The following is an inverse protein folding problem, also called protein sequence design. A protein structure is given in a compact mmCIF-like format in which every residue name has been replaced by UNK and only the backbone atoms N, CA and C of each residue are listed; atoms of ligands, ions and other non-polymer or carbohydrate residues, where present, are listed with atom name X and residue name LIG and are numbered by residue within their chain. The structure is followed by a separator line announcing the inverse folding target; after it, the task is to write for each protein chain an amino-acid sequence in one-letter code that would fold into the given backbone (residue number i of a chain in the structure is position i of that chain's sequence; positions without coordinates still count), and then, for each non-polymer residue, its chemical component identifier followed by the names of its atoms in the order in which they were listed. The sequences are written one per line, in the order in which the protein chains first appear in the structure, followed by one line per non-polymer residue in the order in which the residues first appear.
data_IF_248941421199
#
_entry.id   IF_248941421199
#
_cell.length_a   1.000
_cell.length_b   1.000
_cell.length_c   1.000
_cell.angle_alpha   90.00
_cell.angle_beta   90.00
_cell.angle_gamma   90.00
#
_symmetry.space_group_name_H-M   'P 1'
#
loop_
_entity.id
_entity.type
_entity.pdbx_description
1 polymer ?
#
# COMPACT_ATOMS: atom_id res chain seq x y z
N UNK A 1 -2.20 3.04 39.24
CA UNK A 1 -1.05 3.96 38.66
C UNK A 1 -0.79 2.44 37.16
N UNK A 2 -0.34 1.20 37.75
CA UNK A 2 -0.01 0.38 36.49
C UNK A 2 -0.97 0.12 35.66
N UNK A 3 -2.25 -0.08 36.21
CA UNK A 3 -3.49 -0.10 35.73
C UNK A 3 -4.06 0.54 34.42
N UNK A 4 -3.86 2.42 34.83
CA UNK A 4 -4.14 3.11 33.57
C UNK A 4 -3.24 2.91 32.77
N UNK A 5 -2.12 2.91 32.98
CA UNK A 5 -1.06 2.84 32.19
C UNK A 5 -1.12 1.79 30.85
N UNK A 6 -0.92 0.42 31.25
CA UNK A 6 -1.79 -0.90 30.61
C UNK A 6 -2.79 -0.73 29.39
N UNK A 7 -3.88 0.04 30.16
CA UNK A 7 -5.31 0.49 28.98
C UNK A 7 -5.01 1.63 28.59
N UNK A 8 -4.27 2.60 29.01
CA UNK A 8 -4.07 3.54 28.00
C UNK A 8 -3.15 3.23 26.75
N UNK A 9 -1.81 1.99 27.01
CA UNK A 9 -1.28 1.34 26.03
C UNK A 9 -1.94 0.47 25.09
N UNK A 10 -2.75 -0.27 25.32
CA UNK A 10 -3.94 -0.89 24.51
C UNK A 10 -4.83 -0.45 23.82
N UNK A 11 -5.15 0.94 24.18
CA UNK A 11 -6.09 1.87 23.89
C UNK A 11 -5.28 2.46 22.52
N UNK A 12 -4.16 2.55 23.01
CA UNK A 12 -3.24 3.21 21.82
C UNK A 12 -2.63 2.51 20.39
N UNK A 13 -2.57 0.90 21.29
CA UNK A 13 -2.34 -0.07 20.49
C UNK A 13 -3.18 -0.10 19.29
N UNK A 14 -4.62 -0.60 19.37
CA UNK A 14 -5.79 -0.36 18.97
C UNK A 14 -6.06 0.83 18.11
N UNK A 15 -5.94 2.05 18.45
CA UNK A 15 -5.50 3.44 17.86
C UNK A 15 -4.58 2.89 16.39
N UNK A 16 -3.57 2.55 16.53
CA UNK A 16 -2.53 2.28 15.92
C UNK A 16 -2.76 1.13 14.70
N UNK A 17 -3.81 0.66 15.35
CA UNK A 17 -4.47 -0.94 14.43
C UNK A 17 -5.59 -0.30 13.24
N UNK A 18 -6.60 0.27 14.04
CA UNK A 18 -7.50 1.20 13.53
C UNK A 18 -6.93 2.14 12.33
N UNK A 19 -5.80 2.93 12.44
CA UNK A 19 -5.38 3.97 11.71
C UNK A 19 -4.49 3.07 10.77
N UNK A 20 -3.68 1.92 10.64
CA UNK A 20 -3.70 0.78 9.91
C UNK A 20 -4.09 0.41 8.55
N UNK A 21 -5.25 -0.13 8.90
CA UNK A 21 -6.73 -0.48 8.40
C UNK A 21 -7.30 0.43 7.76
N UNK A 22 -7.62 1.95 8.26
CA UNK A 22 -7.59 3.28 7.28
C UNK A 22 -6.85 3.55 6.29
N UNK A 23 -5.65 3.24 6.61
CA UNK A 23 -4.57 3.48 5.49
C UNK A 23 -4.48 2.47 4.41
N UNK A 24 -4.95 1.44 4.70
CA UNK A 24 -4.65 -0.06 4.05
C UNK A 24 -6.57 0.34 3.23
N UNK A 25 -6.99 0.89 3.51
CA UNK A 25 -8.81 1.03 3.01
C UNK A 25 -8.44 1.78 1.86
N UNK A 26 -7.70 3.48 2.11
CA UNK A 26 -7.31 4.22 1.76
C UNK A 26 -6.19 3.96 0.55
N UNK A 27 -5.98 3.26 0.31
CA UNK A 27 -4.57 2.42 -0.59
C UNK A 27 -5.10 1.84 -1.27
N UNK A 28 -6.34 0.97 -0.80
CA UNK A 28 -7.03 -0.03 -1.85
C UNK A 28 -8.23 1.07 -2.86
N UNK A 29 -8.82 1.64 -2.32
CA UNK A 29 -9.37 2.51 -3.07
C UNK A 29 -8.71 3.32 -3.72
N UNK A 30 -7.42 3.91 -3.61
CA UNK A 30 -6.82 4.78 -4.81
C UNK A 30 -5.93 3.81 -5.88
N UNK A 31 -6.11 2.46 -5.70
CA UNK A 31 -5.63 1.29 -6.18
C UNK A 31 -6.52 1.33 -7.41
N UNK A 32 -7.99 1.17 -7.18
CA UNK A 32 -9.47 1.12 -7.46
C UNK A 32 -9.17 2.13 -8.51
N UNK A 33 -9.34 2.94 -7.81
CA UNK A 33 -9.25 3.99 -8.78
C UNK A 33 -8.41 4.76 -9.95
N UNK A 34 -7.21 4.12 -9.21
CA UNK A 34 -6.21 4.08 -10.90
C UNK A 34 -6.51 2.74 -11.40
N UNK A 35 -6.59 1.67 -11.41
CA UNK A 35 -6.77 0.62 -12.30
C UNK A 35 -8.05 1.29 -13.28
N UNK A 36 -9.17 1.59 -13.05
CA UNK A 36 -10.13 2.23 -13.77
C UNK A 36 -9.56 3.60 -14.38
N UNK A 37 -8.60 4.64 -14.19
CA UNK A 37 -8.62 5.64 -14.78
C UNK A 37 -7.38 4.77 -15.82
N UNK A 38 -6.58 3.85 -15.70
CA UNK A 38 -5.80 3.08 -16.62
C UNK A 38 -6.43 2.43 -17.83
N UNK A 39 -7.78 2.18 -17.22
CA UNK A 39 -8.74 1.22 -17.88
C UNK A 39 -9.28 2.21 -19.11
N UNK A 40 -9.53 3.57 -18.58
CA UNK A 40 -10.45 4.77 -19.46
C UNK A 40 -9.46 4.91 -20.42
N UNK A 41 -8.25 5.21 -19.79
CA UNK A 41 -6.95 6.20 -20.96
C UNK A 41 -7.17 5.05 -22.26
N UNK A 42 -6.39 3.93 -21.91
CA UNK A 42 -6.74 2.54 -22.49
C UNK A 42 -8.05 2.45 -24.02
N UNK A 43 -9.09 2.84 -23.03
CA UNK A 43 -10.36 2.83 -23.90
C UNK A 43 -10.19 3.63 -24.92
N UNK A 44 -9.83 5.40 -24.14
CA UNK A 44 -9.92 6.45 -24.93
C UNK A 44 -8.82 6.35 -26.16
N UNK A 45 -7.32 5.72 -25.90
CA UNK A 45 -6.65 5.41 -26.68
C UNK A 45 -6.90 4.87 -28.19
N UNK A 46 -7.41 3.61 -27.37
CA UNK A 46 -8.13 3.05 -28.48
C UNK A 46 -9.31 3.65 -29.61
N UNK A 47 -10.63 4.46 -28.68
CA UNK A 47 -11.20 5.14 -29.61
C UNK A 47 -10.22 6.41 -30.69
N UNK A 48 -9.62 6.94 -30.15
CA UNK A 48 -8.66 7.77 -30.50
C UNK A 48 -8.17 7.59 -31.83
N UNK A 49 -7.46 5.93 -32.10
CA UNK A 49 -6.59 5.17 -32.69
C UNK A 49 -7.63 5.22 -34.23
N UNK A 50 -9.15 4.95 -33.57
CA UNK A 50 -10.33 4.43 -34.52
C UNK A 50 -10.21 6.02 -34.95
N UNK A 51 -10.81 7.10 -34.71
CA UNK A 51 -11.23 8.28 -34.93
C UNK A 51 -9.66 8.15 -36.33
N UNK A 52 -8.66 8.31 -35.93
CA UNK A 52 -7.88 8.46 -36.98
C UNK A 52 -7.84 7.99 -37.86
N UNK A 53 -7.83 6.46 -38.18
CA UNK A 53 -8.02 5.78 -39.41
C UNK A 53 -9.41 6.08 -40.05
N UNK A 54 -10.75 6.51 -39.25
CA UNK A 54 -11.72 7.23 -40.03
C UNK A 54 -10.86 8.79 -40.65
N UNK A 55 -10.41 9.26 -40.18
CA UNK A 55 -9.99 10.59 -40.70
C UNK A 55 -8.87 10.33 -41.80
N UNK A 56 -8.09 9.10 -41.63
CA UNK A 56 -6.85 8.94 -43.06
C UNK A 56 -7.56 8.54 -43.65
N UNK A 57 -9.13 7.85 -43.68
CA UNK A 57 -9.95 6.99 -44.77
C UNK A 57 -10.56 8.39 -45.65
N UNK A 58 -11.44 9.12 -44.97
CA UNK A 58 -12.06 10.48 -45.39
C UNK A 58 -11.31 11.37 -46.26
N UNK A 59 -9.68 11.48 -45.35
CA UNK A 59 -8.82 11.71 -46.14
C UNK A 59 -8.13 11.16 -47.86
N UNK A 60 -8.11 9.98 -47.71
CA UNK A 60 -8.21 8.88 -48.95
C UNK A 60 -8.32 9.49 -50.06
N UNK A 61 -10.07 9.78 -49.37
CA UNK A 61 -11.60 9.91 -50.44
C UNK A 61 -11.67 11.20 -50.86
N UNK A 62 -11.20 12.05 -49.99
CA UNK A 62 -11.04 13.59 -50.34
C UNK A 62 -10.10 14.12 -51.88
N UNK A 63 -9.00 13.47 -51.12
CA UNK A 63 -7.50 13.39 -52.26
C UNK A 63 -8.01 12.84 -53.28
N UNK A 64 -8.77 11.18 -53.44
CA UNK A 64 -8.94 11.20 -54.67
C UNK A 64 -9.87 12.19 -55.42
N UNK A 65 -11.19 12.48 -54.63
CA UNK A 65 -11.99 13.38 -55.38
C UNK A 65 -11.69 14.68 -56.14
N UNK A 66 -10.87 14.96 -55.09
CA UNK A 66 -9.52 16.16 -55.39
C UNK A 66 -8.89 15.91 -56.63
N UNK A 67 -8.67 15.07 -56.95
CA UNK A 67 -7.92 14.16 -57.91
C UNK A 67 -8.75 14.17 -59.33
N UNK A 68 -10.06 14.00 -59.17
CA UNK A 68 -11.04 14.14 -60.29
C UNK A 68 -11.87 15.09 -60.42
N UNK A 69 -12.11 16.45 -59.50
CA UNK A 69 -12.10 17.69 -59.33
C UNK A 69 -11.69 18.69 -60.33
N UNK A 70 -11.69 19.24 -61.34
CA UNK A 70 -10.97 20.46 -61.78
C UNK A 70 -10.49 21.52 -61.19
N UNK A 71 -9.65 21.59 -60.54
CA UNK A 71 -9.17 22.69 -59.49
C UNK A 71 -9.83 24.22 -59.68
N UNK A 72 -9.61 24.61 -58.42
CA UNK A 72 -10.84 25.83 -58.08
C UNK A 72 -10.30 26.08 -56.62
N UNK A 73 -10.05 27.93 -56.75
CA UNK A 73 -9.68 28.85 -55.25
C UNK A 73 -10.49 28.14 -54.33
N UNK A 74 -11.70 27.91 -54.50
CA UNK A 74 -12.44 27.63 -53.63
C UNK A 74 -12.17 26.11 -53.13
N UNK A 75 -12.25 24.98 -53.72
CA UNK A 75 -11.61 23.71 -53.14
C UNK A 75 -10.32 23.65 -52.50
N UNK A 76 -9.00 24.82 -53.44
CA UNK A 76 -7.92 24.71 -52.66
C UNK A 76 -7.96 25.14 -51.07
N UNK A 77 -8.30 25.93 -50.98
CA UNK A 77 -8.67 26.93 -49.74
C UNK A 77 -9.81 26.32 -49.13
N UNK A 78 -10.31 25.14 -48.76
CA UNK A 78 -11.07 24.51 -48.18
C UNK A 78 -10.50 22.95 -47.32
N UNK A 79 -9.62 22.51 -48.82
CA UNK A 79 -8.67 21.44 -48.28
C UNK A 79 -7.78 21.83 -47.48
N UNK A 80 -6.91 23.00 -47.91
CA UNK A 80 -6.28 23.22 -47.03
C UNK A 80 -6.48 23.83 -45.09
N UNK A 81 -7.39 24.37 -45.02
CA UNK A 81 -8.05 24.75 -44.04
C UNK A 81 -8.54 23.30 -43.49
N UNK A 82 -9.21 22.68 -43.72
CA UNK A 82 -9.52 20.98 -43.72
C UNK A 82 -8.08 20.37 -42.48
N UNK A 83 -6.84 20.61 -43.78
CA UNK A 83 -5.42 20.27 -43.02
C UNK A 83 -5.15 20.86 -42.23
N UNK A 84 -5.40 22.22 -41.50
CA UNK A 84 -4.68 22.81 -40.57
C UNK A 84 -5.71 22.60 -39.44
N UNK A 85 -7.18 22.33 -39.84
CA UNK A 85 -8.15 21.69 -38.31
C UNK A 85 -7.19 19.98 -37.90
N UNK A 86 -7.06 19.36 -38.66
CA UNK A 86 -6.42 18.09 -38.40
C UNK A 86 -5.25 18.24 -37.71
N UNK A 87 -3.85 19.23 -38.16
CA UNK A 87 -3.01 19.44 -37.24
C UNK A 87 -3.05 19.87 -35.73
N UNK A 88 -3.91 20.84 -36.03
CA UNK A 88 -4.65 21.28 -34.25
C UNK A 88 -4.99 20.13 -33.78
N UNK A 89 -6.18 19.32 -33.89
CA UNK A 89 -6.39 18.26 -33.36
C UNK A 89 -5.37 17.41 -32.81
N UNK A 90 -4.50 17.07 -34.05
CA UNK A 90 -3.47 16.41 -33.52
C UNK A 90 -2.69 16.64 -32.42
N UNK A 91 -2.43 17.61 -33.00
CA UNK A 91 -1.53 18.12 -31.54
C UNK A 91 -2.30 18.65 -30.33
N UNK A 92 -3.39 19.08 -30.10
CA UNK A 92 -4.36 18.95 -28.87
C UNK A 92 -4.30 17.09 -28.17
N UNK A 93 -4.68 16.56 -28.99
CA UNK A 93 -4.26 14.86 -27.99
C UNK A 93 -2.83 14.68 -28.45
N UNK A 94 -1.60 15.14 -28.22
CA UNK A 94 -0.50 15.00 -28.23
C UNK A 94 -0.65 15.57 -26.78
N UNK A 95 -0.75 17.10 -26.83
CA UNK A 95 -0.86 17.38 -24.86
C UNK A 95 -1.80 16.91 -24.25
N UNK A 96 -2.60 16.14 -24.56
CA UNK A 96 -3.38 15.55 -24.05
C UNK A 96 -2.77 14.35 -23.44
N UNK A 97 -2.24 13.56 -24.45
CA UNK A 97 -1.55 12.18 -23.97
C UNK A 97 -0.42 12.44 -22.94
N UNK A 98 0.57 13.48 -23.21
CA UNK A 98 1.46 14.20 -22.39
C UNK A 98 0.97 14.73 -21.09
N UNK A 99 0.08 14.95 -20.97
CA UNK A 99 -0.63 15.41 -19.48
C UNK A 99 -1.06 14.50 -18.66
N UNK A 100 -2.08 13.93 -19.33
CA UNK A 100 -2.08 12.29 -18.74
C UNK A 100 -0.87 11.10 -18.43
N UNK A 101 0.26 11.43 -18.93
CA UNK A 101 1.54 10.46 -18.97
C UNK A 101 2.23 10.98 -17.84
N UNK A 102 2.07 12.02 -17.59
CA UNK A 102 2.86 13.01 -16.31
C UNK A 102 2.18 12.99 -15.08
N UNK A 103 0.99 12.77 -15.04
CA UNK A 103 0.16 12.60 -13.92
C UNK A 103 0.38 10.98 -13.26
N UNK A 104 -0.15 10.14 -14.43
CA UNK A 104 0.43 8.34 -14.11
C UNK A 104 2.02 8.47 -13.39
N UNK A 105 2.95 9.26 -13.94
CA UNK A 105 3.85 9.52 -13.62
C UNK A 105 4.11 9.50 -12.24
N UNK A 106 3.42 10.96 -11.58
CA UNK A 106 3.24 11.60 -9.86
C UNK A 106 2.63 10.39 -9.32
N UNK A 107 1.65 9.66 -10.15
CA UNK A 107 1.06 8.79 -9.12
C UNK A 107 1.15 7.71 -8.80
N UNK A 108 2.70 6.88 -9.83
CA UNK A 108 3.42 6.00 -9.35
C UNK A 108 4.77 6.58 -8.34
N UNK A 109 5.19 7.99 -8.63
CA UNK A 109 5.91 8.29 -7.55
C UNK A 109 5.07 8.55 -6.15
N UNK A 110 4.09 8.70 -5.90
CA UNK A 110 2.97 8.82 -4.81
C UNK A 110 3.15 7.19 -3.97
N UNK A 111 3.12 6.48 -4.99
CA UNK A 111 2.60 4.96 -4.64
C UNK A 111 3.76 4.31 -4.13
N UNK A 112 5.02 4.50 -4.28
CA UNK A 112 5.93 4.62 -4.25
C UNK A 112 6.84 4.94 -2.96
N UNK A 113 6.83 6.34 -2.57
CA UNK A 113 6.56 6.76 -1.22
C UNK A 113 5.75 6.70 -0.36
N UNK A 114 4.82 5.94 -0.62
CA UNK A 114 3.60 5.26 1.02
C UNK A 114 4.69 4.26 0.89
N UNK A 115 4.89 3.25 -0.16
CA UNK A 115 5.63 2.15 0.23
C UNK A 115 6.60 2.16 1.00
N UNK A 116 7.34 2.91 0.77
CA UNK A 116 8.57 3.41 1.89
C UNK A 116 8.39 4.12 2.92
N UNK A 117 7.22 4.61 3.02
CA UNK A 117 6.41 5.10 4.62
C UNK A 117 6.20 3.48 5.08
N UNK A 118 5.47 2.87 5.03
CA UNK A 118 5.38 1.18 5.09
C UNK A 118 6.04 0.83 5.29
N UNK A 119 7.17 0.64 4.85
CA UNK A 119 8.49 -0.34 5.36
C UNK A 119 8.85 0.23 6.69
N UNK A 120 9.29 1.66 6.57
CA UNK A 120 9.76 1.95 7.61
C UNK A 120 8.96 2.00 8.99
N UNK A 121 7.77 1.80 9.09
CA UNK A 121 6.67 1.78 9.97
C UNK A 121 7.01 0.31 10.33
N UNK A 122 7.28 -0.85 9.60
CA UNK A 122 7.18 -1.88 9.71
C UNK A 122 8.78 -2.36 10.49
N UNK A 123 9.71 -2.03 9.91
CA UNK A 123 11.24 -1.89 10.38
C UNK A 123 11.13 -1.69 12.11
N UNK A 124 10.01 -0.33 12.19
CA UNK A 124 9.99 0.66 13.47
C UNK A 124 9.28 -0.42 14.41
N UNK A 125 8.07 -1.26 13.97
CA UNK A 125 7.25 -1.94 14.71
C UNK A 125 8.09 -3.57 14.96
N UNK A 126 8.92 -4.03 14.22
CA UNK A 126 10.54 -5.27 14.20
C UNK A 126 10.87 -4.78 15.32
N UNK A 127 11.74 -3.12 15.45
CA UNK A 127 12.64 -2.87 16.41
C UNK A 127 11.56 -3.25 18.08
N UNK A 128 10.46 -2.65 18.03
CA UNK A 128 9.62 -2.93 19.19
C UNK A 128 9.48 -4.26 19.59
N UNK A 129 8.94 -4.93 18.40
CA UNK A 129 8.65 -6.49 18.66
C UNK A 129 10.60 -6.98 19.87
N UNK A 130 11.30 -6.62 18.98
CA UNK A 130 12.69 -7.03 19.44
C UNK A 130 12.55 -6.42 21.00
N UNK A 131 12.85 -5.66 21.29
CA UNK A 131 12.36 -5.10 22.65
C UNK A 131 11.70 -5.10 23.78
N UNK A 132 10.27 -5.84 22.91
CA UNK A 132 9.03 -6.61 24.06
C UNK A 132 9.84 -7.80 23.86
N UNK A 133 10.80 -8.37 23.17
CA UNK A 133 10.90 -10.11 23.74
C UNK A 133 12.06 -9.72 24.81
N UNK A 134 13.00 -8.66 24.61
CA UNK A 134 14.05 -9.22 25.79
C UNK A 134 13.11 -8.67 27.19
N UNK A 135 12.75 -8.15 27.10
CA UNK A 135 12.01 -7.22 28.63
C UNK A 135 11.29 -8.98 29.16
N UNK A 136 10.13 -9.73 28.15
CA UNK A 136 10.17 -11.06 28.56
C UNK A 136 10.77 -12.51 29.11
N UNK A 137 12.22 -12.12 27.95
CA UNK A 137 13.08 -12.68 28.56
C UNK A 137 13.39 -12.54 30.13
N UNK A 138 14.23 -11.19 30.35
CA UNK A 138 14.35 -10.95 31.49
C UNK A 138 13.05 -10.98 32.89
N UNK A 139 12.03 -10.94 32.40
CA UNK A 139 10.41 -10.82 33.23
C UNK A 139 11.02 -12.43 33.35
N UNK A 140 11.30 -13.88 32.70
CA UNK A 140 11.42 -14.82 32.91
C UNK A 140 12.28 -15.27 33.97
N UNK A 141 13.73 -14.73 33.52
CA UNK A 141 14.54 -14.80 34.45
C UNK A 141 14.02 -14.64 35.82
N UNK A 142 13.37 -13.32 36.03
CA UNK A 142 13.69 -12.99 37.05
C UNK A 142 12.53 -13.87 38.23
N UNK A 143 11.34 -14.51 37.09
CA UNK A 143 10.26 -15.02 37.45
C UNK A 143 10.70 -16.34 38.90
N UNK A 144 12.04 -17.36 37.20
CA UNK A 144 12.76 -18.61 37.98
C UNK A 144 13.63 -17.88 38.89
N UNK A 145 13.87 -16.62 39.19
CA UNK A 145 15.18 -16.76 40.45
C UNK A 145 14.09 -16.59 41.56
N UNK A 146 12.92 -16.06 41.29
CA UNK A 146 11.77 -15.86 42.44
C UNK A 146 11.17 -17.27 42.72
N UNK A 147 11.35 -18.26 41.96
CA UNK A 147 10.76 -19.43 42.17
C UNK A 147 11.92 -20.54 43.08
N UNK A 148 13.07 -20.20 42.21
CA UNK A 148 14.25 -20.84 43.22
C UNK A 148 14.10 -20.28 44.72
N UNK A 149 13.97 -18.88 44.81
CA UNK A 149 14.26 -18.17 46.32
C UNK A 149 13.17 -18.91 47.24
N UNK A 150 11.74 -18.96 46.63
CA UNK A 150 10.75 -19.38 47.42
C UNK A 150 10.68 -21.27 47.68
N UNK A 151 11.45 -21.97 47.07
CA UNK A 151 11.67 -23.37 47.41
C UNK A 151 13.16 -23.22 48.12
N UNK A 152 13.85 -22.61 48.40
CA UNK A 152 14.32 -22.26 49.03
C UNK A 152 14.10 -22.41 50.54
N UNK A 153 13.11 -20.77 50.41
CA UNK A 153 12.59 -20.44 51.59
C UNK A 153 11.84 -21.23 52.55
N UNK A 154 11.23 -22.10 51.77
CA UNK A 154 10.32 -23.20 52.37
C UNK A 154 10.41 -24.08 53.48
N UNK A 155 10.23 -23.34 54.72
CA UNK A 155 10.81 -24.19 56.24
C UNK A 155 9.48 -25.26 56.19
N UNK A 156 9.75 -26.53 56.36
CA UNK A 156 8.72 -27.30 56.54
C UNK A 156 7.93 -27.37 57.49
N UNK A 157 6.93 -26.47 57.75
CA UNK A 157 5.93 -26.35 58.92
C UNK A 157 5.24 -25.04 59.04
N UNK A 158 6.00 -23.85 58.43
CA UNK A 158 5.25 -22.62 58.54
C UNK A 158 3.66 -22.63 58.02
N UNK A 159 2.99 -21.46 58.43
CA UNK A 159 1.52 -21.72 58.11
C UNK A 159 1.53 -20.60 56.92
N UNK A 160 0.59 -21.76 55.95
CA UNK A 160 0.70 -21.81 54.42
C UNK A 160 0.06 -20.55 53.69
N UNK A 161 -0.79 -19.53 54.28
CA UNK A 161 -1.92 -18.30 54.02
C UNK A 161 -1.29 -17.33 53.03
N UNK A 162 0.21 -17.09 53.44
CA UNK A 162 0.55 -15.72 53.34
C UNK A 162 1.34 -15.41 51.80
N UNK A 163 1.79 -16.63 51.34
CA UNK A 163 2.43 -16.97 50.19
C UNK A 163 2.33 -17.23 48.79
N UNK A 164 1.00 -17.57 49.10
CA UNK A 164 0.00 -17.85 47.39
C UNK A 164 0.09 -16.99 46.49
N UNK A 165 -0.68 -15.66 47.07
CA UNK A 165 -1.16 -14.67 46.42
C UNK A 165 0.09 -13.93 45.29
N UNK A 166 1.63 -13.73 45.91
CA UNK A 166 2.59 -13.08 45.07
C UNK A 166 2.96 -14.40 43.98
N UNK A 167 2.24 -15.67 44.33
CA UNK A 167 2.77 -16.62 42.82
C UNK A 167 2.03 -17.01 42.02
N UNK A 168 0.65 -16.87 42.45
CA UNK A 168 -0.56 -16.67 41.70
C UNK A 168 -0.24 -15.48 40.59
N UNK A 169 0.08 -14.28 41.00
CA UNK A 169 -0.33 -12.63 40.19
C UNK A 169 1.48 -13.23 39.30
N UNK A 170 2.53 -13.35 39.82
CA UNK A 170 3.33 -14.58 38.62
C UNK A 170 2.68 -15.39 37.65
N UNK A 171 2.08 -16.08 37.67
CA UNK A 171 1.76 -17.54 36.87
C UNK A 171 0.51 -16.36 36.17
N UNK A 172 -0.22 -15.74 36.67
CA UNK A 172 -1.22 -14.91 35.84
C UNK A 172 -0.24 -13.69 34.81
N UNK A 173 0.82 -13.15 35.74
CA UNK A 173 1.96 -12.65 34.68
C UNK A 173 2.06 -12.95 33.54
N UNK A 174 2.76 -14.69 33.64
CA UNK A 174 3.80 -15.03 32.55
C UNK A 174 2.67 -15.82 31.50
N UNK A 175 0.76 -15.53 32.23
CA UNK A 175 0.31 -15.92 31.13
C UNK A 175 0.07 -15.33 30.14
N UNK A 176 -0.53 -14.05 30.75
CA UNK A 176 -0.51 -12.66 30.04
C UNK A 176 0.31 -12.25 28.70
N UNK A 177 1.56 -12.61 29.35
CA UNK A 177 3.59 -11.96 28.40
C UNK A 177 3.11 -13.04 27.82
N UNK A 178 2.89 -14.51 27.64
CA UNK A 178 2.76 -15.64 26.32
C UNK A 178 1.63 -15.35 25.46
N UNK A 179 0.37 -15.03 26.23
CA UNK A 179 -0.63 -14.58 24.96
C UNK A 179 0.12 -12.83 24.33
N UNK A 180 0.33 -11.83 24.87
CA UNK A 180 0.86 -11.20 24.20
C UNK A 180 2.51 -11.61 23.10
N UNK A 181 3.08 -12.28 23.51
CA UNK A 181 4.18 -12.82 22.87
C UNK A 181 3.61 -13.36 21.66
N UNK A 182 2.53 -14.59 21.90
CA UNK A 182 1.61 -15.27 20.67
C UNK A 182 0.83 -13.67 20.10
N UNK A 183 0.53 -13.14 20.16
CA UNK A 183 -0.84 -11.86 19.28
C UNK A 183 0.90 -10.89 18.56
N UNK A 184 1.55 -10.58 19.12
CA UNK A 184 3.17 -10.05 18.30
C UNK A 184 3.39 -11.12 17.24
N UNK A 185 3.42 -12.29 17.28
CA UNK A 185 3.39 -13.31 16.49
C UNK A 185 3.06 -13.20 15.16
N UNK A 186 1.79 -13.32 15.10
CA UNK A 186 0.68 -13.15 14.63
C UNK A 186 0.72 -11.60 14.04
N UNK A 187 0.91 -10.69 14.56
CA UNK A 187 0.92 -9.32 13.50
C UNK A 187 2.35 -9.11 12.99
N UNK A 188 3.53 -9.61 13.72
CA UNK A 188 4.44 -10.13 12.49
C UNK A 188 4.57 -10.91 11.34
N UNK A 189 3.72 -11.81 11.47
CA UNK A 189 2.99 -12.67 10.09
C UNK A 189 2.16 -11.91 9.14
N UNK A 190 1.28 -11.24 9.68
CA UNK A 190 0.62 -10.41 8.77
C UNK A 190 1.47 -9.15 8.18
N UNK A 191 2.60 -8.53 8.46
CA UNK A 191 2.88 -7.58 8.42
C UNK A 191 3.81 -8.13 7.10
N UNK A 192 4.33 -9.41 7.53
CA UNK A 192 5.18 -10.00 6.38
C UNK A 192 4.34 -10.01 4.91
N UNK A 193 3.47 -10.67 5.39
CA UNK A 193 2.30 -11.12 4.05
C UNK A 193 1.95 -9.72 3.54
N UNK A 194 1.56 -8.48 4.15
CA UNK A 194 1.55 -7.08 3.74
C UNK A 194 2.69 -6.74 3.02
N UNK A 195 4.18 -7.15 3.54
CA UNK A 195 5.24 -6.59 2.55
C UNK A 195 5.27 -7.37 1.34
N UNK A 196 5.18 -8.65 1.28
CA UNK A 196 4.90 -9.47 -0.26
C UNK A 196 3.76 -9.07 -0.61
N UNK A 197 2.92 -8.63 -0.36
CA UNK A 197 2.15 -7.85 -1.03
C UNK A 197 1.96 -6.58 -2.03
N UNK A 198 2.62 -5.85 -1.35
CA UNK A 198 3.42 -4.94 -1.81
C UNK A 198 4.28 -4.72 -2.92
N UNK A 199 5.04 -5.85 -2.47
CA UNK A 199 6.25 -6.27 -3.13
C UNK A 199 5.97 -6.95 -4.48
N UNK A 200 5.14 -7.70 -4.45
CA UNK A 200 3.94 -7.78 -6.04
C UNK A 200 3.29 -7.01 -6.76
N UNK A 201 2.65 -5.86 -5.84
CA UNK A 201 1.88 -4.80 -6.54
C UNK A 201 3.39 -3.91 -7.05
N UNK A 202 4.26 -3.76 -6.57
CA UNK A 202 5.58 -2.89 -7.22
C UNK A 202 6.01 -3.60 -8.31
N UNK A 203 6.01 -4.83 -8.50
CA UNK A 203 6.12 -5.55 -9.85
C UNK A 203 5.49 -5.03 -10.83
N UNK A 204 4.34 -5.65 -10.15
CA UNK A 204 3.32 -5.22 -11.21
C UNK A 204 3.25 -3.41 -12.42
N UNK A 205 3.75 -2.86 -11.55
CA UNK A 205 3.91 -1.47 -12.09
C UNK A 205 4.83 -1.41 -13.08
N UNK A 206 5.78 -2.01 -12.68
CA UNK A 206 7.25 -2.01 -13.54
C UNK A 206 6.84 -3.03 -14.75
N UNK A 207 7.15 -2.02 -16.02
CA UNK A 207 6.66 -2.66 -17.51
C UNK A 207 7.90 -2.95 -17.75
N UNK A 208 8.84 -3.64 -17.07
CA UNK A 208 10.10 -4.10 -17.48
C UNK A 208 10.16 -5.53 -17.50
N UNK A 209 9.78 -6.13 -15.84
CA UNK A 209 9.40 -7.20 -15.65
C UNK A 209 8.32 -8.21 -16.66
N UNK A 210 7.46 -8.15 -17.56
CA UNK A 210 6.71 -8.38 -18.83
C UNK A 210 7.30 -9.01 -19.53
N UNK A 211 8.67 -8.55 -20.01
CA UNK A 211 9.54 -9.10 -21.07
C UNK A 211 10.70 -10.08 -20.88
N UNK A 212 10.67 -10.84 -19.35
CA UNK A 212 11.94 -11.64 -19.22
C UNK A 212 10.62 -13.09 -19.43
#
# INVERSE_FOLDING_TARGET
MRLLRDAELQTRDDADQTAADLDQTHANTDQTASDVDQWGSQADQALSARDQHASDRDQAAADWEEAQTPPSVETDQAHEASRDERVAATDERDATAASRASVSAQRLDTARRRDNVARGRDLTAAARDRAARSRDEEADIRDRLADAQDRESTVPGGPDDATDVPAALRDAGATLRKDSAQDRAAAARDRDSAARDREAAASDRDPESANE
#
